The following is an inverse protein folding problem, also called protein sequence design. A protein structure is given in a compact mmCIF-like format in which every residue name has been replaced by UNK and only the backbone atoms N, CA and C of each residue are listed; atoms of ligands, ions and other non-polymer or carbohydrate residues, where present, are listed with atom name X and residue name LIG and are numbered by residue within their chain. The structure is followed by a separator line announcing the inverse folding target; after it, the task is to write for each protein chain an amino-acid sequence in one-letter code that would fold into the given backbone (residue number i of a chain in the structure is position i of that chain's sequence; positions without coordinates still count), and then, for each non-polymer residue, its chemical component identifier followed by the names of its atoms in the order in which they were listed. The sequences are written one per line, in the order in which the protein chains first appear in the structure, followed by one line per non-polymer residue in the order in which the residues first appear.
data_IF_494082919638
#
_entry.id   IF_494082919638
#
_cell.length_a   1.000
_cell.length_b   1.000
_cell.length_c   1.000
_cell.angle_alpha   90.00
_cell.angle_beta   90.00
_cell.angle_gamma   90.00
#
_symmetry.space_group_name_H-M   'P 1'
#
loop_
_entity.id
_entity.type
_entity.pdbx_description
1 polymer ?
#
# COMPACT_ATOMS: atom_id res chain seq x y z
N UNK A 1 10.98 21.62 14.69
CA UNK A 1 10.41 21.01 13.61
C UNK A 1 10.84 21.37 12.70
N UNK A 2 11.38 22.57 12.49
CA UNK A 2 11.64 23.99 11.35
C UNK A 2 12.87 22.60 10.58
N UNK A 3 13.54 21.84 10.83
CA UNK A 3 14.62 21.35 10.45
C UNK A 3 13.97 20.14 8.87
N UNK A 4 12.66 19.94 8.78
CA UNK A 4 11.65 18.88 7.92
C UNK A 4 10.68 19.88 6.99
N UNK A 5 11.00 19.44 5.68
CA UNK A 5 10.06 20.17 5.22
C UNK A 5 9.02 19.80 4.73
N UNK A 6 7.62 20.18 4.84
CA UNK A 6 6.32 20.27 5.12
C UNK A 6 5.83 19.08 4.26
N UNK A 7 4.76 18.34 4.48
CA UNK A 7 4.41 17.10 3.78
C UNK A 7 5.11 16.13 3.34
N UNK A 8 6.63 16.11 3.50
CA UNK A 8 7.89 15.21 2.76
C UNK A 8 8.18 14.14 3.49
N UNK A 9 7.79 13.24 3.60
CA UNK A 9 8.32 11.58 4.53
C UNK A 9 9.98 11.72 3.66
N UNK A 10 10.43 11.59 2.45
CA UNK A 10 11.37 11.64 1.80
C UNK A 10 12.38 12.91 2.27
N UNK A 11 11.88 14.09 2.69
CA UNK A 11 12.93 14.78 3.15
C UNK A 11 13.43 14.35 5.27
N UNK A 12 11.98 13.88 5.65
CA UNK A 12 11.93 13.25 6.64
C UNK A 12 13.16 11.93 6.76
N UNK A 13 12.94 11.49 5.66
CA UNK A 13 13.93 10.19 5.76
C UNK A 13 15.38 10.38 5.56
N UNK A 14 15.65 11.42 4.58
CA UNK A 14 16.86 12.05 4.19
C UNK A 14 17.75 12.54 5.08
N UNK A 15 17.30 13.18 6.05
CA UNK A 15 17.96 13.53 7.81
C UNK A 15 17.77 12.45 8.39
N UNK A 16 17.35 11.52 9.06
CA UNK A 16 16.94 10.56 9.97
C UNK A 16 17.73 9.70 9.71
N UNK A 17 17.64 9.02 8.31
CA UNK A 17 18.19 7.82 7.86
C UNK A 17 19.28 7.99 6.56
N UNK A 18 19.34 9.39 6.23
CA UNK A 18 20.42 9.23 5.05
C UNK A 18 21.75 8.94 5.30
N UNK A 19 22.51 9.64 6.01
CA UNK A 19 24.14 8.95 5.64
C UNK A 19 24.83 8.56 7.10
N UNK A 20 23.79 8.48 8.69
CA UNK A 20 24.51 7.85 9.84
C UNK A 20 24.43 6.30 9.71
N UNK A 21 23.82 5.64 8.73
CA UNK A 21 24.15 3.95 8.92
C UNK A 21 25.18 3.96 7.99
N UNK A 22 26.37 4.63 6.96
CA UNK A 22 27.31 4.44 6.87
C UNK A 22 28.39 5.06 7.50
N UNK A 23 28.24 5.41 9.13
CA UNK A 23 29.27 5.96 9.39
C UNK A 23 30.56 4.95 10.34
N UNK A 24 31.71 4.86 10.02
CA UNK A 24 32.96 4.19 10.12
C UNK A 24 33.04 3.75 11.80
N UNK A 25 32.64 4.46 12.72
CA UNK A 25 32.83 4.94 13.94
C UNK A 25 31.16 3.15 14.85
N UNK A 26 30.44 3.15 13.82
CA UNK A 26 29.28 2.49 14.26
C UNK A 26 29.28 1.12 13.30
N UNK A 27 29.20 -0.18 14.32
CA UNK A 27 29.25 -1.40 13.70
C UNK A 27 27.43 -1.52 13.06
N UNK A 28 26.61 -1.30 13.69
CA UNK A 28 25.54 -1.57 13.06
C UNK A 28 24.32 -0.45 13.83
N UNK A 29 23.52 0.29 13.15
CA UNK A 29 22.57 1.02 13.26
C UNK A 29 21.01 0.47 13.40
N UNK A 30 20.36 0.58 14.37
CA UNK A 30 18.47 0.40 13.74
C UNK A 30 18.12 1.81 14.34
N UNK A 31 16.92 2.25 13.19
CA UNK A 31 15.93 3.19 13.85
C UNK A 31 15.07 2.45 14.30
N UNK A 32 14.46 2.03 15.45
CA UNK A 32 13.20 1.44 15.90
C UNK A 32 12.58 2.06 15.32
N UNK A 33 11.64 3.53 16.27
CA UNK A 33 10.44 3.78 15.81
C UNK A 33 11.04 5.75 15.96
N UNK A 34 9.29 6.76 15.03
CA UNK A 34 9.68 7.39 15.27
C UNK A 34 8.58 8.30 16.07
N UNK A 35 8.75 9.77 16.77
CA UNK A 35 7.82 10.17 17.68
C UNK A 35 7.20 11.60 16.95
N UNK A 36 6.45 11.64 15.78
CA UNK A 36 6.49 12.61 14.50
C UNK A 36 5.36 14.07 15.65
N UNK A 37 5.80 14.67 16.06
CA UNK A 37 4.97 15.74 16.87
C UNK A 37 3.75 16.58 15.57
N UNK A 38 2.67 16.50 16.47
CA UNK A 38 1.42 17.11 15.76
C UNK A 38 1.30 18.17 14.69
N UNK A 39 2.38 19.02 15.03
CA UNK A 39 2.37 20.41 14.36
C UNK A 39 2.97 19.62 13.03
N UNK A 40 3.97 18.26 12.94
CA UNK A 40 4.19 18.21 11.49
C UNK A 40 3.37 16.85 10.82
N UNK A 41 2.36 16.43 11.71
CA UNK A 41 1.84 15.56 11.23
C UNK A 41 0.30 15.90 10.23
N UNK A 42 0.15 17.74 10.86
CA UNK A 42 -1.14 18.45 9.84
C UNK A 42 -0.38 19.22 8.87
N UNK A 43 1.34 18.33 8.04
CA UNK A 43 1.36 19.03 7.15
C UNK A 43 1.26 17.94 5.68
N UNK A 44 0.98 16.87 6.31
CA UNK A 44 0.22 15.42 5.27
C UNK A 44 -1.41 15.81 5.46
N UNK A 45 -1.63 15.14 4.02
CA UNK A 45 -2.90 14.44 3.70
C UNK A 45 -3.10 13.52 4.36
N UNK A 46 -1.92 12.38 4.46
CA UNK A 46 -2.20 11.29 5.02
C UNK A 46 -2.96 10.37 3.87
N UNK A 47 -3.97 9.56 4.18
CA UNK A 47 -4.53 8.24 3.42
C UNK A 47 -5.78 8.95 2.61
N UNK A 48 -6.18 8.42 0.99
CA UNK A 48 -6.83 8.88 0.71
C UNK A 48 -7.98 8.85 1.27
N UNK A 49 -8.46 8.31 1.62
CA UNK A 49 -9.78 7.84 1.99
C UNK A 49 -9.90 7.70 3.82
N UNK A 50 -9.25 6.31 4.23
CA UNK A 50 -8.94 5.95 5.09
C UNK A 50 -9.98 4.45 5.52
N UNK A 51 -10.01 3.57 6.51
CA UNK A 51 -11.17 3.11 6.96
C UNK A 51 -12.59 3.17 6.91
N UNK A 52 -12.74 4.09 7.47
CA UNK A 52 -14.29 4.15 7.50
C UNK A 52 -14.64 4.69 6.28
N UNK A 53 -14.25 5.48 4.88
CA UNK A 53 -15.26 6.02 4.41
C UNK A 53 -14.70 5.07 3.15
N UNK A 54 -14.34 4.14 3.53
CA UNK A 54 -13.70 2.90 2.18
C UNK A 54 -14.89 1.97 2.40
N UNK A 55 -15.50 1.70 3.79
CA UNK A 55 -16.29 0.83 4.20
C UNK A 55 -17.74 1.69 3.57
N UNK A 56 -17.92 2.87 3.70
CA UNK A 56 -19.01 3.48 3.41
C UNK A 56 -19.20 3.26 1.88
N UNK A 57 -17.82 3.55 1.56
CA UNK A 57 -17.92 3.86 -0.47
C UNK A 57 -18.53 2.39 -1.11
N UNK A 58 -18.00 0.96 -0.42
CA UNK A 58 -18.10 -0.09 -0.79
C UNK A 58 -19.47 -0.77 0.13
N UNK A 59 -20.28 0.02 0.54
CA UNK A 59 -21.27 -0.83 1.83
C UNK A 59 -21.29 -2.10 2.44
N UNK A 60 -19.62 -2.07 2.85
CA UNK A 60 -19.31 -3.46 3.75
C UNK A 60 -18.78 -3.37 5.25
N UNK A 61 -19.59 -3.56 6.16
CA UNK A 61 -19.76 -3.51 7.27
C UNK A 61 -19.72 -4.92 8.29
N UNK A 62 -18.53 -4.86 9.43
CA UNK A 62 -19.64 -5.79 10.46
C UNK A 62 -17.82 -7.00 9.82
N UNK A 63 -17.49 -7.05 8.78
CA UNK A 63 -16.24 -8.20 8.95
C UNK A 63 -15.02 -7.86 8.30
N UNK A 64 -14.22 -8.46 8.36
CA UNK A 64 -13.12 -7.92 7.40
C UNK A 64 -13.10 -8.39 5.55
N UNK A 65 -12.49 -7.33 4.86
CA UNK A 65 -12.55 -7.76 3.55
C UNK A 65 -12.06 -8.77 3.18
N UNK A 66 -12.24 -9.89 1.98
CA UNK A 66 -11.34 -10.80 1.92
C UNK A 66 -11.14 -10.44 0.47
N UNK A 67 -10.05 -10.65 0.07
CA UNK A 67 -9.15 -10.43 -0.91
C UNK A 67 -8.16 -11.45 -1.94
N UNK A 68 -7.70 -12.06 -2.58
CA UNK A 68 -6.42 -12.56 -3.26
C UNK A 68 -5.76 -12.35 -4.57
N UNK A 69 -4.66 -12.22 -4.62
CA UNK A 69 -3.80 -11.87 -5.66
C UNK A 69 -3.80 -13.15 -6.56
N UNK A 70 -4.12 -12.72 -8.10
CA UNK A 70 -4.05 -13.29 -9.34
C UNK A 70 -3.00 -14.51 -9.01
N UNK A 71 -2.80 -15.82 -9.60
CA UNK A 71 -1.73 -16.55 -9.69
C UNK A 71 -1.68 -17.05 -11.63
N UNK A 72 -0.74 -17.92 -11.77
CA UNK A 72 0.52 -17.68 -11.19
C UNK A 72 1.04 -16.38 -11.27
N UNK A 73 1.85 -15.91 -10.41
CA UNK A 73 2.77 -14.86 -10.18
C UNK A 73 3.12 -13.74 -11.28
N UNK A 74 3.68 -13.86 -12.73
CA UNK A 74 3.80 -13.40 -14.06
C UNK A 74 3.42 -15.03 -14.78
N UNK A 75 3.28 -14.27 -15.89
CA UNK A 75 2.91 -15.33 -17.64
C UNK A 75 1.42 -15.52 -18.07
N UNK A 76 0.40 -15.57 -16.92
CA UNK A 76 -0.88 -14.94 -17.56
C UNK A 76 -1.04 -14.11 -19.01
N UNK A 77 -2.19 -13.87 -19.66
CA UNK A 77 -1.91 -12.98 -20.94
C UNK A 77 -3.19 -12.64 -19.91
N UNK A 78 -3.72 -11.33 -20.40
CA UNK A 78 -4.54 -10.15 -20.06
C UNK A 78 -5.96 -10.85 -20.06
N UNK A 79 -6.36 -11.58 -20.69
CA UNK A 79 -7.45 -11.95 -21.07
C UNK A 79 -7.91 -12.83 -19.96
N UNK A 80 -6.67 -13.85 -19.98
CA UNK A 80 -6.76 -15.43 -18.67
C UNK A 80 -7.09 -14.72 -17.30
N UNK A 81 -6.47 -13.39 -17.14
CA UNK A 81 -6.12 -12.53 -16.12
C UNK A 81 -7.33 -12.19 -15.58
N UNK A 82 -8.45 -11.64 -16.41
CA UNK A 82 -9.42 -11.26 -16.36
C UNK A 82 -10.56 -12.05 -16.47
N UNK A 83 -10.63 -13.47 -16.68
CA UNK A 83 -11.28 -14.67 -16.53
C UNK A 83 -10.77 -15.10 -14.91
N UNK A 84 -9.48 -15.26 -14.57
CA UNK A 84 -9.20 -15.64 -12.87
C UNK A 84 -10.00 -14.09 -11.92
N UNK A 85 -9.75 -13.47 -12.26
CA UNK A 85 -10.56 -12.34 -11.65
C UNK A 85 -11.96 -12.61 -11.13
N UNK A 86 -12.47 -12.56 -12.57
CA UNK A 86 -14.02 -12.97 -12.30
C UNK A 86 -14.66 -14.19 -11.53
N UNK A 87 -13.62 -15.43 -11.91
CA UNK A 87 -13.99 -16.63 -11.17
C UNK A 87 -14.10 -16.27 -9.86
N UNK A 88 -12.70 -15.87 -9.38
CA UNK A 88 -12.47 -15.12 -7.89
C UNK A 88 -13.52 -14.32 -7.14
N UNK A 89 -14.12 -13.25 -7.55
CA UNK A 89 -14.68 -12.49 -7.46
C UNK A 89 -16.49 -12.87 -7.19
N UNK A 90 -16.79 -13.08 -8.47
CA UNK A 90 -18.53 -13.81 -8.07
C UNK A 90 -18.47 -14.71 -7.20
N UNK A 91 -17.13 -15.83 -6.64
CA UNK A 91 -16.88 -16.71 -5.72
C UNK A 91 -17.17 -16.39 -4.35
N UNK A 92 -17.56 -14.73 -4.02
CA UNK A 92 -17.71 -14.07 -2.97
C UNK A 92 -16.79 -13.55 -2.22
N UNK A 93 -15.17 -13.55 -3.44
CA UNK A 93 -14.47 -12.64 -2.68
C UNK A 93 -14.83 -10.71 -2.59
N UNK A 94 -13.91 -9.73 -1.80
CA UNK A 94 -14.58 -8.42 -2.01
C UNK A 94 -13.28 -7.72 -3.32
N UNK A 95 -12.40 -8.31 -3.21
CA UNK A 95 -11.32 -7.82 -4.08
C UNK A 95 -10.22 -9.07 -4.78
N UNK A 96 -10.01 -8.85 -5.96
CA UNK A 96 -8.75 -9.78 -6.47
C UNK A 96 -7.44 -8.07 -6.73
N UNK A 97 -6.21 -8.62 -6.88
CA UNK A 97 -5.07 -7.93 -7.04
C UNK A 97 -4.16 -8.25 -7.99
N UNK A 98 -3.41 -7.70 -8.65
CA UNK A 98 -2.25 -7.28 -9.20
C UNK A 98 -1.23 -8.19 -8.11
N UNK A 99 -0.54 -8.86 -8.89
CA UNK A 99 0.96 -9.02 -7.99
C UNK A 99 1.77 -7.80 -8.20
N UNK A 100 2.43 -7.79 -6.98
CA UNK A 100 3.56 -6.71 -6.67
C UNK A 100 4.60 -6.45 -8.01
N UNK A 101 4.44 -7.71 -8.51
CA UNK A 101 5.47 -7.66 -10.01
C UNK A 101 4.85 -7.56 -11.19
N UNK A 102 3.43 -7.26 -11.21
CA UNK A 102 2.32 -7.36 -12.81
C UNK A 102 2.42 -5.77 -12.54
N UNK A 103 3.51 -5.26 -14.13
CA UNK A 103 3.23 -4.44 -14.16
C UNK A 103 2.76 -3.88 -15.65
N UNK A 104 3.78 -3.73 -16.68
CA UNK A 104 3.57 -4.08 -18.08
C UNK A 104 4.44 -4.80 -18.99
N UNK A 105 4.30 -6.28 -18.74
CA UNK A 105 5.55 -7.06 -19.44
C UNK A 105 4.86 -7.27 -21.08
N UNK A 106 6.04 -7.60 -21.41
CA UNK A 106 5.68 -8.24 -22.94
C UNK A 106 4.37 -9.69 -22.98
N UNK A 107 4.34 -10.32 -21.82
CA UNK A 107 3.56 -11.27 -22.12
C UNK A 107 1.81 -10.74 -21.63
N UNK A 108 1.88 -9.55 -21.01
CA UNK A 108 0.61 -8.90 -20.63
C UNK A 108 0.97 -7.39 -20.40
N UNK A 109 0.51 -6.81 -21.41
CA UNK A 109 0.11 -4.68 -21.20
C UNK A 109 -0.61 -4.61 -20.39
N UNK A 110 -0.09 -3.30 -19.47
CA UNK A 110 -1.28 -2.61 -18.57
C UNK A 110 -2.70 -2.54 -18.66
N UNK A 111 -2.66 -2.03 -19.85
CA UNK A 111 -3.71 -1.42 -20.19
C UNK A 111 -4.81 -2.42 -21.09
N UNK A 112 -4.22 -3.96 -21.96
CA UNK A 112 -5.21 -4.76 -22.15
C UNK A 112 -5.55 -5.31 -20.98
N UNK A 113 -4.48 -5.35 -20.01
CA UNK A 113 -5.00 -5.91 -18.35
C UNK A 113 -6.20 -5.01 -17.28
N UNK A 114 -6.09 -4.11 -17.67
CA UNK A 114 -7.46 -2.75 -17.16
C UNK A 114 -8.44 -3.08 -17.55
N UNK A 115 -8.11 -3.74 -18.69
CA UNK A 115 -9.78 -3.54 -19.82
C UNK A 115 -10.42 -4.87 -19.12
N UNK A 116 -9.63 -5.83 -19.45
CA UNK A 116 -10.38 -7.07 -18.96
C UNK A 116 -10.75 -7.42 -17.90
N UNK A 117 -9.69 -6.90 -16.93
CA UNK A 117 -10.16 -6.59 -15.28
C UNK A 117 -11.62 -5.96 -14.81
N UNK A 118 -11.61 -4.58 -15.63
CA UNK A 118 -12.67 -3.85 -15.35
C UNK A 118 -13.77 -4.53 -15.71
N UNK A 119 -13.80 -5.24 -17.13
CA UNK A 119 -14.91 -6.11 -17.16
C UNK A 119 -15.03 -6.96 -16.70
N UNK A 120 -13.92 -7.82 -16.21
CA UNK A 120 -14.57 -8.76 -15.03
C UNK A 120 -15.13 -8.31 -13.64
N UNK A 121 -14.76 -7.49 -13.28
CA UNK A 121 -15.05 -6.34 -12.08
C UNK A 121 -16.39 -6.61 -11.92
N UNK A 122 -16.89 -5.43 -13.47
CA UNK A 122 -18.59 -5.41 -13.52
C UNK A 122 -19.78 -6.65 -13.78
N UNK A 123 -18.93 -7.22 -14.80
CA UNK A 123 -19.58 -8.71 -14.72
C UNK A 123 -19.70 -9.30 -13.51
N UNK A 124 -18.84 -9.49 -12.42
CA UNK A 124 -19.39 -10.37 -11.11
C UNK A 124 -20.02 -9.57 -10.59
N UNK A 125 -19.96 -8.30 -9.91
CA UNK A 125 -20.69 -6.92 -9.71
C UNK A 125 -21.97 -7.20 -9.99
N UNK A 126 -22.50 -7.32 -11.27
CA UNK A 126 -23.63 -7.32 -11.85
C UNK A 126 -24.41 -9.04 -11.30
N UNK A 127 -23.69 -10.19 -11.39
CA UNK A 127 -24.40 -10.92 -10.95
C UNK A 127 -24.20 -11.24 -9.57
N UNK A 128 -23.40 -10.53 -8.75
CA UNK A 128 -23.87 -10.84 -7.33
C UNK A 128 -24.48 -9.67 -6.22
N UNK A 129 -24.60 -8.43 -6.89
CA UNK A 129 -25.03 -7.64 -6.44
C UNK A 129 -24.59 -6.88 -5.28
N UNK A 130 -23.01 -7.41 -5.62
CA UNK A 130 -22.11 -6.69 -4.23
C UNK A 130 -20.84 -5.84 -4.92
N UNK A 131 -20.46 -4.67 -4.89
CA UNK A 131 -19.31 -4.29 -4.87
C UNK A 131 -18.39 -5.01 -5.10
N UNK A 132 -17.50 -5.05 -6.05
CA UNK A 132 -16.88 -5.66 -6.46
C UNK A 132 -14.87 -4.91 -6.73
N UNK A 133 -14.05 -5.26 -6.19
CA UNK A 133 -13.22 -4.38 -7.30
C UNK A 133 -12.00 -5.27 -7.45
N UNK A 134 -10.60 -4.40 -8.33
CA UNK A 134 -9.53 -5.82 -8.24
C UNK A 134 -8.45 -4.17 -8.06
N UNK A 135 -7.18 -4.75 -7.34
CA UNK A 135 -6.34 -3.44 -7.31
C UNK A 135 -5.56 -3.64 -8.70
N UNK A 136 -5.79 -2.65 -9.48
CA UNK A 136 -4.62 -2.48 -10.63
C UNK A 136 -3.59 -1.55 -10.33
N UNK A 137 -3.11 -2.46 -10.69
CA UNK A 137 -1.15 -1.85 -10.56
C UNK A 137 -0.63 -0.59 -11.18
N UNK A 138 -0.67 0.40 -10.56
CA UNK A 138 0.09 1.56 -11.44
C UNK A 138 1.41 2.16 -11.23
N UNK A 139 1.93 0.95 -10.25
CA UNK A 139 3.44 0.87 -10.21
C UNK A 139 4.09 1.05 -11.80
N UNK A 140 5.12 1.79 -11.86
CA UNK A 140 5.56 2.15 -13.46
C UNK A 140 6.84 2.57 -13.31
N UNK A 141 7.57 2.80 -14.38
CA UNK A 141 9.46 2.91 -14.90
C UNK A 141 9.35 4.79 -14.29
N UNK A 142 8.47 5.51 -14.10
CA UNK A 142 8.75 6.47 -14.18
C UNK A 142 7.30 7.11 -13.71
N UNK A 143 6.92 8.66 -13.00
CA UNK A 143 5.42 8.91 -12.25
C UNK A 143 4.51 9.46 -13.49
N UNK A 144 5.08 10.27 -14.68
CA UNK A 144 4.18 10.10 -15.48
C UNK A 144 3.89 9.01 -16.19
N UNK A 145 4.04 7.68 -16.13
CA UNK A 145 3.48 6.69 -16.55
C UNK A 145 2.85 6.08 -15.52
N UNK A 146 2.99 5.72 -14.39
CA UNK A 146 2.26 5.50 -13.22
C UNK A 146 0.61 6.26 -12.85
N UNK A 147 1.12 8.28 -12.89
CA UNK A 147 -0.36 8.61 -12.83
C UNK A 147 -1.22 8.52 -14.38
N UNK A 148 -0.35 8.21 -15.39
CA UNK A 148 -1.24 7.99 -16.49
C UNK A 148 -1.92 6.77 -16.27
N UNK A 149 -1.60 5.63 -15.65
CA UNK A 149 -2.32 4.13 -15.40
C UNK A 149 -3.37 4.31 -14.04
N UNK A 150 -3.11 5.49 -13.14
CA UNK A 150 -4.16 5.72 -12.20
C UNK A 150 -5.12 6.57 -13.08
N UNK A 151 -5.67 7.47 -14.10
CA UNK A 151 -5.82 8.21 -15.18
C UNK A 151 -7.35 6.79 -15.82
N UNK A 152 -6.21 6.45 -15.89
CA UNK A 152 -6.89 5.17 -17.22
C UNK A 152 -7.89 4.27 -16.17
N UNK A 153 -7.34 4.07 -14.85
CA UNK A 153 -8.18 2.99 -14.29
C UNK A 153 -9.33 3.82 -13.49
N UNK A 154 -9.25 5.22 -13.39
CA UNK A 154 -10.75 6.19 -13.15
C UNK A 154 -11.66 6.41 -14.45
N UNK A 155 -10.85 6.20 -15.34
CA UNK A 155 -11.83 6.56 -16.65
C UNK A 155 -12.62 5.24 -16.89
N UNK A 156 -11.98 3.67 -16.22
CA UNK A 156 -12.51 2.64 -16.61
C UNK A 156 -13.44 2.50 -15.33
N UNK A 157 -13.52 3.22 -14.40
CA UNK A 157 -14.66 3.50 -13.06
C UNK A 157 -14.67 2.49 -11.98
N UNK A 158 -13.09 2.14 -11.73
CA UNK A 158 -13.18 1.05 -11.30
C UNK A 158 -12.72 1.75 -9.72
N UNK A 159 -12.66 1.03 -8.05
CA UNK A 159 -12.80 1.72 -7.32
C UNK A 159 -11.57 1.92 -6.95
N UNK A 160 -10.57 1.21 -6.90
CA UNK A 160 -9.17 1.17 -6.58
C UNK A 160 -8.36 0.67 -7.30
N UNK A 161 -6.92 1.17 -6.98
CA UNK A 161 -5.81 0.74 -7.43
C UNK A 161 -4.48 0.18 -6.51
N UNK A 162 -3.60 0.07 -7.49
CA UNK A 162 -2.38 -0.40 -5.86
C UNK A 162 -0.96 0.12 -6.49
N UNK A 163 -0.26 0.56 -5.37
CA UNK A 163 1.18 1.29 -5.61
C UNK A 163 2.13 0.42 -4.89
N UNK A 164 3.26 -0.16 -5.34
CA UNK A 164 4.21 -0.66 -4.45
C UNK A 164 5.62 0.34 -4.10
N UNK A 165 5.52 1.47 -3.08
CA UNK A 165 5.90 2.49 -2.15
C UNK A 165 7.15 2.53 -2.09
N UNK A 166 7.43 1.59 -2.01
CA UNK A 166 8.80 1.17 -1.55
C UNK A 166 9.99 1.28 -2.96
N UNK A 167 9.70 0.60 -3.63
CA UNK A 167 10.38 0.40 -4.85
C UNK A 167 9.97 1.50 -6.53
N UNK A 168 8.46 1.96 -5.97
CA UNK A 168 8.12 3.59 -6.53
C UNK A 168 9.23 4.62 -6.18
N UNK A 169 8.86 4.49 -4.98
CA UNK A 169 9.55 5.59 -4.42
C UNK A 169 8.59 6.45 -3.03
N UNK A 170 8.46 7.52 -1.92
CA UNK A 170 7.92 7.98 -1.35
C UNK A 170 7.32 9.13 -2.50
N UNK A 171 8.06 10.09 -2.81
CA UNK A 171 7.77 11.04 -3.59
C UNK A 171 6.38 10.54 -4.37
N UNK A 172 6.91 9.66 -5.34
CA UNK A 172 5.98 9.14 -6.71
C UNK A 172 4.63 8.23 -5.70
N UNK A 173 4.01 8.00 -4.28
CA UNK A 173 3.66 7.37 -3.83
C UNK A 173 2.76 8.90 -3.43
N UNK A 174 3.44 9.77 -2.52
CA UNK A 174 2.84 10.74 -2.04
C UNK A 174 1.89 11.93 -3.25
N UNK A 175 2.43 11.68 -4.56
CA UNK A 175 1.70 11.87 -5.76
C UNK A 175 0.61 11.93 -6.31
N UNK A 176 0.42 10.02 -6.17
CA UNK A 176 0.02 8.68 -6.66
C UNK A 176 -2.13 9.37 -5.54
N UNK A 177 -1.22 9.22 -4.27
CA UNK A 177 -2.12 9.26 -3.01
C UNK A 177 -2.66 10.73 -2.95
N UNK A 178 -2.17 11.64 -3.52
CA UNK A 178 -3.14 13.16 -3.91
C UNK A 178 -4.14 13.36 -5.04
N UNK A 179 -3.36 12.31 -5.89
CA UNK A 179 -3.90 11.47 -7.12
C UNK A 179 -5.39 10.99 -6.99
N UNK A 180 -5.11 9.99 -5.90
CA UNK A 180 -5.97 9.61 -5.78
C UNK A 180 -7.32 9.59 -4.80
N UNK A 181 -6.95 10.81 -4.13
CA UNK A 181 -7.82 11.57 -3.23
C UNK A 181 -8.85 12.19 -4.46
N UNK A 182 -8.14 13.41 -4.80
CA UNK A 182 -8.87 14.27 -5.82
C UNK A 182 -9.44 13.78 -7.13
N UNK A 183 -9.62 12.08 -7.15
CA UNK A 183 -10.19 11.50 -8.21
C UNK A 183 -10.83 10.51 -7.92
N UNK A 184 -11.20 9.90 -6.10
CA UNK A 184 -12.23 9.03 -5.64
C UNK A 184 -11.96 7.57 -5.87
N UNK A 185 -10.38 7.39 -5.83
CA UNK A 185 -10.10 6.29 -6.07
C UNK A 185 -9.15 5.72 -5.03
N UNK A 186 -9.42 4.43 -4.35
CA UNK A 186 -8.74 3.70 -2.94
C UNK A 186 -7.61 3.41 -3.50
N UNK A 187 -6.39 3.85 -2.71
CA UNK A 187 -5.24 3.20 -2.98
C UNK A 187 -4.40 2.15 -2.21
N UNK A 188 -4.20 1.14 -2.93
CA UNK A 188 -3.73 -0.07 -1.96
C UNK A 188 -2.13 0.19 -1.70
N UNK A 189 -1.40 -0.23 -1.14
CA UNK A 189 -0.12 -0.23 -0.74
C UNK A 189 0.41 -1.40 -0.38
N UNK A 190 1.20 -1.81 -1.30
CA UNK A 190 2.41 -3.26 -1.49
C UNK A 190 3.48 -2.68 -0.40
N UNK A 191 4.11 -3.09 -0.01
CA UNK A 191 5.43 -3.40 0.87
C UNK A 191 6.29 -4.06 -0.01
N UNK A 192 6.22 -4.07 -1.20
CA UNK A 192 7.72 -5.06 -1.85
C UNK A 192 9.10 -4.59 -1.69
N UNK A 193 9.95 -5.14 -1.15
CA UNK A 193 11.62 -4.41 -0.67
C UNK A 193 11.30 -4.48 0.52
N UNK A 194 10.73 -4.34 1.39
CA UNK A 194 10.70 -4.11 3.09
C UNK A 194 11.31 -4.80 3.69
N UNK A 195 11.14 -6.19 3.52
CA UNK A 195 12.33 -6.66 4.17
C UNK A 195 13.89 -6.69 3.88
N UNK A 196 14.53 -6.17 3.07
CA UNK A 196 15.92 -5.95 2.94
C UNK A 196 15.91 -4.59 3.86
N UNK A 197 15.13 -3.84 4.29
CA UNK A 197 14.92 -2.99 5.43
C UNK A 197 14.82 -3.28 6.73
N UNK A 198 13.94 -3.71 6.88
CA UNK A 198 12.97 -3.73 8.15
C UNK A 198 13.45 -4.93 8.93
N UNK A 199 13.99 -6.24 8.40
CA UNK A 199 14.11 -7.68 9.19
C UNK A 199 15.13 -8.00 9.83
N UNK A 200 16.89 -7.38 10.09
CA UNK A 200 17.56 -7.45 10.42
C UNK A 200 17.45 -7.14 12.23
N UNK A 201 17.45 -7.13 13.19
CA UNK A 201 17.07 -6.73 14.59
C UNK A 201 18.31 -5.88 14.94
N UNK A 202 19.66 -5.99 14.22
CA UNK A 202 20.74 -5.19 14.76
C UNK A 202 21.01 -3.91 13.73
N UNK A 203 20.88 -3.84 12.27
CA UNK A 203 20.41 -3.18 11.40
C UNK A 203 19.52 -2.75 10.76
N UNK A 204 19.13 -0.85 10.38
CA UNK A 204 18.09 -0.94 9.17
C UNK A 204 16.96 -0.13 10.01
N UNK A 205 15.73 0.05 9.44
CA UNK A 205 14.48 0.68 9.65
C UNK A 205 13.53 -0.28 10.20
N UNK A 206 12.49 -0.13 11.50
CA UNK A 206 12.18 -1.07 11.57
C UNK A 206 10.34 -0.80 11.22
N UNK A 207 10.06 -2.12 11.03
CA UNK A 207 8.43 -1.94 10.10
C UNK A 207 7.89 -0.46 10.21
N UNK A 208 7.71 -0.42 11.73
CA UNK A 208 6.57 0.44 12.32
C UNK A 208 7.29 1.61 11.54
N UNK A 209 8.36 2.05 11.88
CA UNK A 209 8.63 3.14 10.82
C UNK A 209 7.90 3.53 9.61
N UNK A 210 8.33 2.66 9.13
CA UNK A 210 7.58 2.17 7.13
C UNK A 210 6.11 2.52 7.72
N UNK A 211 5.36 2.02 8.63
CA UNK A 211 3.71 1.98 8.47
C UNK A 211 3.26 3.51 9.01
N UNK A 212 4.57 4.20 9.50
CA UNK A 212 4.13 5.57 10.48
C UNK A 212 4.25 6.29 9.00
N UNK A 213 5.69 6.47 8.11
CA UNK A 213 6.07 7.40 7.50
C UNK A 213 4.70 6.77 6.51
N UNK A 214 3.83 5.74 5.81
CA UNK A 214 2.88 5.76 5.00
C UNK A 214 2.03 6.13 5.44
N UNK A 215 1.39 5.85 6.31
CA UNK A 215 0.35 6.21 7.05
C UNK A 215 0.59 8.22 6.44
N UNK A 216 1.62 8.86 6.61
CA UNK A 216 1.78 10.31 6.43
C UNK A 216 1.31 10.41 4.76
N UNK A 217 2.36 9.47 4.33
CA UNK A 217 2.82 9.91 2.33
C UNK A 217 1.64 9.84 2.18
N UNK A 218 0.22 8.38 2.63
CA UNK A 218 -0.68 8.63 1.92
C UNK A 218 -0.68 7.01 1.25
N UNK A 219 -2.30 6.16 1.85
CA UNK A 219 -2.17 4.99 2.04
C UNK A 219 -3.46 4.64 2.65
N UNK A 220 -4.69 3.45 1.61
CA UNK A 220 -5.75 3.39 2.43
C UNK A 220 -5.82 1.76 2.83
N UNK A 221 -4.93 1.24 2.32
CA UNK A 221 -4.37 -0.23 2.77
C UNK A 221 -2.82 -0.09 2.54
N UNK A 222 -1.94 -0.62 4.00
CA UNK A 222 -0.91 -1.19 3.96
C UNK A 222 -0.79 -2.98 4.25
N UNK A 223 -0.27 -3.36 3.92
CA UNK A 223 0.68 -5.00 3.92
C UNK A 223 1.45 -5.05 5.44
N UNK A 224 0.58 -5.68 6.55
CA UNK A 224 0.83 -5.25 8.02
C UNK A 224 1.62 -6.99 8.21
N UNK A 225 1.70 -7.95 7.37
CA UNK A 225 1.80 -9.38 7.91
C UNK A 225 1.08 -10.13 8.46
N UNK A 226 1.11 -11.70 8.47
CA UNK A 226 -0.02 -12.57 9.02
C UNK A 226 0.42 -13.24 9.67
N UNK A 227 1.76 -13.27 10.88
CA UNK A 227 1.87 -14.05 11.98
C UNK A 227 2.12 -15.49 11.86
N UNK A 228 1.25 -16.20 10.75
CA UNK A 228 0.96 -17.51 10.63
C UNK A 228 1.40 -17.68 9.38
N UNK A 229 1.23 -16.82 8.45
CA UNK A 229 1.90 -17.58 6.66
C UNK A 229 3.24 -17.26 6.68
N UNK A 230 3.59 -17.65 5.43
CA UNK A 230 5.02 -18.35 5.05
C UNK A 230 6.18 -16.91 5.11
N UNK A 231 5.36 -15.49 5.42
CA UNK A 231 6.60 -14.66 5.89
C UNK A 231 7.00 -13.97 7.38
N UNK A 232 8.04 -13.70 7.86
CA UNK A 232 8.09 -13.66 9.28
C UNK A 232 7.68 -12.52 9.62
N UNK A 233 7.12 -12.68 11.10
CA UNK A 233 6.22 -11.65 11.69
C UNK A 233 5.79 -12.47 13.50
N UNK A 234 6.12 -11.29 14.33
CA UNK A 234 6.43 -11.53 15.57
C UNK A 234 4.53 -10.88 15.92
N UNK A 235 3.74 -11.44 16.90
CA UNK A 235 2.67 -11.21 17.01
C UNK A 235 2.25 -9.72 17.72
N UNK A 236 3.22 -9.93 18.98
CA UNK A 236 2.86 -8.56 19.77
C UNK A 236 3.36 -7.31 19.02
N UNK A 237 4.50 -7.53 18.21
CA UNK A 237 5.29 -6.84 17.53
C UNK A 237 4.17 -5.93 16.18
N UNK A 238 3.76 -7.00 16.07
CA UNK A 238 2.30 -7.12 14.66
C UNK A 238 1.68 -6.06 15.12
N UNK A 239 1.19 -6.51 15.86
CA UNK A 239 0.12 -5.79 16.71
C UNK A 239 -0.05 -4.13 17.49
N UNK A 240 1.23 -4.11 18.04
CA UNK A 240 1.98 -2.59 17.68
C UNK A 240 1.63 -1.99 17.00
N UNK A 241 2.24 -2.33 15.97
CA UNK A 241 2.22 -1.30 14.17
C UNK A 241 1.04 -1.41 13.68
N UNK A 242 -0.11 -2.53 14.16
CA UNK A 242 -1.25 -2.31 13.69
C UNK A 242 -2.24 -1.36 13.98
N UNK A 243 -1.71 -1.28 15.53
CA UNK A 243 -2.57 -0.06 16.25
C UNK A 243 -2.03 1.30 15.67
N UNK A 244 -0.26 1.69 15.41
CA UNK A 244 -0.36 2.84 15.04
C UNK A 244 -0.68 3.11 13.14
N UNK A 245 -1.10 2.12 12.92
CA UNK A 245 -1.43 2.54 11.67
C UNK A 245 -2.98 2.98 11.45
N UNK A 246 -3.74 2.53 12.53
CA UNK A 246 -5.79 2.21 13.22
C UNK A 246 -5.97 3.42 13.75
N UNK A 247 -5.35 3.23 14.70
CA UNK A 247 -5.97 4.16 16.03
C UNK A 247 -5.26 6.09 15.91
N UNK A 248 -6.19 6.86 16.47
CA UNK A 248 -5.58 8.43 16.56
C UNK A 248 -4.94 8.86 17.47
N UNK A 249 -4.92 7.85 18.80
CA UNK A 249 -3.60 7.86 19.82
C UNK A 249 -3.33 6.44 19.94
N UNK A 250 -1.95 6.66 20.26
CA UNK A 250 -1.21 4.99 20.61
C UNK A 250 -0.46 5.92 21.77
N UNK A 251 -0.74 4.85 22.95
CA UNK A 251 0.55 4.83 24.30
C UNK A 251 1.94 4.11 24.02
N UNK A 252 2.55 5.03 24.55
CA UNK A 252 4.11 3.92 24.51
C UNK A 252 4.10 2.32 25.11
N UNK A 253 4.02 1.34 24.37
CA UNK A 253 4.06 -0.37 24.78
C UNK A 253 5.09 -0.68 24.43
N UNK A 254 6.23 -0.73 24.99
CA UNK A 254 7.60 -1.24 24.69
C UNK A 254 7.34 -2.86 24.46
N UNK A 255 5.87 -3.67 25.15
CA UNK A 255 6.19 -5.31 24.81
C UNK A 255 5.71 -5.26 23.26
N UNK A 256 4.46 -4.40 22.80
CA UNK A 256 4.42 -4.60 21.77
C UNK A 256 5.32 -3.36 20.28
N UNK A 257 6.23 -3.51 21.00
CA UNK A 257 7.69 -2.42 20.47
C UNK A 257 7.04 -0.77 19.98
N UNK A 258 6.00 0.01 20.65
CA UNK A 258 5.67 1.24 20.63
C UNK A 258 6.81 1.66 21.85
N UNK A 259 7.60 2.90 20.74
CA UNK A 259 8.53 3.52 21.83
C UNK A 259 8.47 5.07 22.54
#
# INVERSE_FOLDING_TARGET
IDLFEEGSVTNLLTSIVGNVFGFKALRALRLEDLRIPPAYIKTFLGPPHGIQVERDKLNKYGRAFLGCTIKPKLGLSAKNYGRACYECLRGGLDFTKDDENVNSQPFMRWRDRFAFVAEAIYKSQAETGEIKGHYLNATAPDSESMLYRAQVAREFGVPIIMHDYLTGGYTANTSLANYCRNNGLLLHIHRAMHAVIDRQRIHGMHFRVLAKTLRLSGGDHLHSGTVVGKLEGDREVTQGFVDLMRDNFIERDRNRGVF
#
